data_IF_136462295536
#
_entry.id   IF_136462295536
#
_cell.length_a   1.000
_cell.length_b   1.000
_cell.length_c   1.000
_cell.angle_alpha   90.00
_cell.angle_beta   90.00
_cell.angle_gamma   90.00
#
_symmetry.space_group_name_H-M   'P 1'
#
loop_
_entity.id
_entity.type
_entity.pdbx_description
1 polymer ?
#
# COMPACT_ATOMS: atom_id res chain seq x y z
N UNK A 1 -22.32 10.57 13.37
CA UNK A 1 -21.45 11.71 12.95
C UNK A 1 -20.44 11.42 12.58
N UNK A 2 -19.57 11.45 11.27
CA UNK A 2 -18.23 11.50 10.76
C UNK A 2 -17.45 12.56 11.25
N UNK A 3 -16.47 12.50 12.51
CA UNK A 3 -15.88 13.02 12.72
C UNK A 3 -15.10 13.68 11.69
N UNK A 4 -15.20 15.10 11.22
CA UNK A 4 -14.35 16.06 10.17
C UNK A 4 -13.08 15.44 10.53
N UNK A 5 -12.34 14.26 9.62
CA UNK A 5 -10.62 14.32 9.98
C UNK A 5 -10.03 15.98 10.05
N UNK A 6 -9.81 16.14 11.61
CA UNK A 6 -9.26 17.30 11.17
C UNK A 6 -7.50 17.72 10.48
N UNK A 7 -7.54 18.65 9.50
CA UNK A 7 -6.59 18.77 8.83
C UNK A 7 -5.58 19.54 9.49
N UNK A 8 -4.79 19.30 10.12
CA UNK A 8 -3.60 19.46 10.89
C UNK A 8 -2.57 20.68 10.27
N UNK A 9 -2.09 20.44 9.26
CA UNK A 9 -1.60 21.07 8.32
C UNK A 9 -2.00 22.13 7.69
N UNK A 10 -3.51 22.04 7.29
CA UNK A 10 -4.23 23.35 6.69
C UNK A 10 -4.35 24.05 7.36
N UNK A 11 -4.84 23.91 8.79
CA UNK A 11 -5.28 24.44 9.80
C UNK A 11 -4.05 25.18 10.61
N UNK A 12 -3.22 24.38 10.49
CA UNK A 12 -2.11 25.35 11.24
C UNK A 12 -1.33 26.08 10.24
N UNK A 13 -1.60 25.98 8.92
CA UNK A 13 -1.61 27.50 7.89
C UNK A 13 -2.16 28.78 8.61
N UNK A 14 -3.40 28.14 8.43
CA UNK A 14 -4.73 28.94 9.04
C UNK A 14 -3.78 29.88 10.05
N UNK A 15 -3.79 29.58 11.11
CA UNK A 15 -3.37 29.76 12.44
C UNK A 15 -2.45 30.79 12.28
N UNK A 16 -1.30 30.40 11.36
CA UNK A 16 -0.07 31.67 10.93
C UNK A 16 -0.50 32.46 10.47
N UNK A 17 -1.40 32.14 9.39
CA UNK A 17 -1.74 33.05 8.80
C UNK A 17 -2.78 34.49 9.57
N UNK A 18 -3.61 33.90 10.55
CA UNK A 18 -4.07 34.61 11.63
C UNK A 18 -3.57 35.33 12.62
N UNK A 19 -2.47 34.93 12.99
CA UNK A 19 -1.74 35.63 13.92
C UNK A 19 -0.71 37.03 13.20
N UNK A 20 -0.69 36.55 11.44
CA UNK A 20 0.01 38.03 10.69
C UNK A 20 -0.96 38.71 10.76
N UNK A 21 -1.90 38.43 10.35
CA UNK A 21 -3.41 39.47 10.07
C UNK A 21 -3.42 39.61 11.79
N UNK A 22 -3.50 39.43 13.08
CA UNK A 22 -3.43 40.22 14.55
C UNK A 22 -2.30 41.03 14.80
N UNK A 23 -0.80 40.40 13.85
CA UNK A 23 0.07 41.64 14.52
C UNK A 23 -0.22 43.34 13.38
N UNK A 24 -0.87 43.16 12.34
CA UNK A 24 -1.42 44.19 11.30
C UNK A 24 -2.18 44.60 11.47
N UNK A 25 -3.09 44.06 12.68
CA UNK A 25 -4.62 44.65 13.06
C UNK A 25 -4.85 46.54 13.55
N UNK A 26 -3.18 46.62 13.76
CA UNK A 26 -3.45 48.14 14.51
C UNK A 26 -3.12 47.98 15.88
N UNK A 27 -3.68 49.31 16.51
CA UNK A 27 -3.96 49.41 17.96
C UNK A 27 -5.32 49.64 18.48
N UNK A 28 -5.47 49.34 19.56
CA UNK A 28 -6.26 49.06 20.81
C UNK A 28 -6.42 49.93 22.25
N UNK A 29 -7.03 50.73 22.51
CA UNK A 29 -7.20 50.90 24.06
C UNK A 29 -6.93 49.65 24.57
N UNK A 30 -6.27 50.04 25.71
CA UNK A 30 -5.11 48.90 26.60
C UNK A 30 -5.96 47.87 26.72
N UNK A 31 -6.71 48.51 27.62
CA UNK A 31 -8.12 47.76 28.28
C UNK A 31 -8.91 46.73 27.56
N UNK A 32 -8.82 46.83 26.09
CA UNK A 32 -9.39 46.04 25.21
C UNK A 32 -8.74 44.93 24.48
N UNK A 33 -6.91 45.48 24.43
CA UNK A 33 -5.90 45.09 23.69
C UNK A 33 -5.80 43.69 24.06
N UNK A 34 -5.63 43.88 25.98
CA UNK A 34 -5.38 43.05 26.87
C UNK A 34 -6.27 42.11 26.93
N UNK A 35 -7.70 42.12 26.86
CA UNK A 35 -8.52 41.16 26.71
C UNK A 35 -9.17 40.66 25.57
N UNK A 36 -8.50 41.13 24.19
CA UNK A 36 -8.40 40.30 22.81
C UNK A 36 -7.64 39.45 22.61
N UNK A 37 -6.44 39.93 23.31
CA UNK A 37 -4.69 39.36 22.93
C UNK A 37 -5.08 37.65 23.93
N UNK A 38 -5.62 38.02 24.98
CA UNK A 38 -5.90 36.77 25.97
C UNK A 38 -6.41 36.18 25.43
N UNK A 39 -7.49 36.10 24.65
CA UNK A 39 -8.49 35.29 24.16
C UNK A 39 -7.78 34.62 23.13
N UNK A 40 -7.27 35.48 21.77
CA UNK A 40 -6.75 34.83 20.82
C UNK A 40 -5.35 34.03 21.45
N UNK A 41 -4.25 34.32 21.93
CA UNK A 41 -3.83 33.35 23.01
C UNK A 41 -4.23 32.37 23.55
N UNK A 42 -4.91 32.40 24.04
CA UNK A 42 -5.74 31.12 24.48
C UNK A 42 -6.51 30.40 23.29
N UNK A 43 -7.08 30.31 22.48
CA UNK A 43 -7.42 29.94 21.14
C UNK A 43 -6.16 29.09 20.37
N UNK A 44 -5.14 29.63 19.95
CA UNK A 44 -4.04 29.73 19.80
C UNK A 44 -3.49 28.23 20.44
N UNK A 45 -2.63 28.73 22.02
CA UNK A 45 -2.54 27.37 22.68
C UNK A 45 -3.16 26.49 22.79
N UNK A 46 -4.59 26.46 22.98
CA UNK A 46 -5.46 25.43 22.78
C UNK A 46 -5.14 23.94 21.61
N UNK A 47 -5.06 25.14 20.24
CA UNK A 47 -5.37 24.07 19.06
C UNK A 47 -3.43 23.39 18.90
N UNK A 48 -2.47 24.43 18.96
CA UNK A 48 -1.55 23.44 19.15
C UNK A 48 -1.22 22.50 20.63
N UNK A 49 -1.86 22.74 21.74
CA UNK A 49 -1.91 21.59 22.84
C UNK A 49 -2.56 20.28 22.28
N UNK A 50 -3.92 20.83 21.74
CA UNK A 50 -4.50 19.33 20.81
C UNK A 50 -3.94 18.73 19.76
N UNK A 51 -3.38 20.02 18.94
CA UNK A 51 -2.86 19.05 17.94
C UNK A 51 -1.12 17.98 18.33
N UNK A 52 -0.66 18.75 19.60
CA UNK A 52 0.51 17.81 20.55
C UNK A 52 -0.03 16.50 20.50
N UNK A 53 -1.12 16.81 21.20
CA UNK A 53 -1.82 15.63 22.51
C UNK A 53 -1.84 14.18 20.65
N UNK A 54 -2.87 14.69 19.84
CA UNK A 54 -3.27 14.18 18.97
C UNK A 54 -1.73 12.99 18.09
N UNK A 55 -0.70 14.24 17.57
CA UNK A 55 0.43 13.67 17.31
C UNK A 55 0.94 12.30 18.33
N UNK A 56 1.46 12.67 19.46
CA UNK A 56 1.88 11.70 20.70
C UNK A 56 0.55 10.82 20.92
N UNK A 57 -0.37 10.50 20.61
CA UNK A 57 -1.48 9.29 20.59
C UNK A 57 -0.94 8.85 19.29
N UNK A 58 -1.06 9.09 18.21
CA UNK A 58 -0.81 8.34 17.33
C UNK A 58 0.58 7.88 16.98
N UNK A 59 1.74 7.95 18.00
CA UNK A 59 2.86 7.99 17.93
C UNK A 59 3.26 6.91 18.99
N UNK A 60 1.83 6.81 20.18
CA UNK A 60 2.16 5.87 21.04
C UNK A 60 1.46 4.78 20.59
N UNK A 61 0.49 4.99 19.80
CA UNK A 61 -0.38 4.02 19.08
C UNK A 61 0.55 3.24 17.81
N UNK A 62 1.32 4.09 16.94
CA UNK A 62 2.23 3.06 16.23
C UNK A 62 3.31 1.95 17.09
N UNK A 63 3.77 2.67 18.33
CA UNK A 63 4.49 2.24 18.92
C UNK A 63 3.96 0.54 19.60
N UNK A 64 2.65 0.78 19.74
CA UNK A 64 1.98 -0.30 20.48
C UNK A 64 1.88 -1.48 19.36
N UNK A 65 1.46 -0.70 17.76
CA UNK A 65 1.73 -2.14 17.06
C UNK A 65 2.60 -2.11 16.47
N UNK A 66 4.20 -1.64 16.58
CA UNK A 66 4.78 -2.27 16.48
C UNK A 66 5.08 -3.76 17.30
N UNK A 67 4.65 -3.58 18.89
CA UNK A 67 4.75 -4.64 19.47
C UNK A 67 3.98 -6.00 19.21
N UNK A 68 2.68 -5.52 18.43
CA UNK A 68 1.71 -6.66 18.12
C UNK A 68 2.41 -7.51 16.98
N UNK A 69 2.97 -6.73 16.22
CA UNK A 69 3.53 -7.30 14.82
C UNK A 69 4.90 -7.86 15.14
N UNK A 70 6.11 -7.27 15.88
CA UNK A 70 6.78 -8.41 16.33
C UNK A 70 6.15 -9.68 17.55
N UNK A 71 5.21 -9.59 18.50
CA UNK A 71 4.73 -11.12 18.56
C UNK A 71 4.18 -11.92 17.29
N UNK A 72 3.40 -11.07 16.60
CA UNK A 72 3.05 -11.91 15.49
C UNK A 72 4.13 -12.57 14.76
N UNK A 73 5.22 -11.73 14.39
CA UNK A 73 6.24 -12.83 13.78
C UNK A 73 6.54 -13.81 14.15
N UNK A 74 6.98 -13.79 16.06
CA UNK A 74 6.43 -14.79 16.83
C UNK A 74 6.12 -16.18 16.56
N UNK A 75 4.82 -15.45 16.55
CA UNK A 75 2.93 -16.35 16.19
C UNK A 75 3.94 -17.30 15.09
N UNK A 76 4.12 -16.41 13.85
CA UNK A 76 4.36 -17.05 12.44
C UNK A 76 5.66 -17.79 12.12
N UNK A 77 6.58 -17.40 12.68
CA UNK A 77 7.68 -18.38 13.18
C UNK A 77 7.91 -19.45 13.83
N UNK A 78 7.17 -19.48 15.20
CA UNK A 78 6.85 -20.94 15.27
C UNK A 78 5.53 -22.13 14.90
N UNK A 79 4.69 -21.49 12.98
CA UNK A 79 4.06 -21.82 12.98
C UNK A 79 4.72 -23.26 11.69
N UNK A 80 4.32 -24.20 12.15
CA UNK A 80 4.62 -25.63 11.72
C UNK A 80 3.37 -26.04 10.46
N UNK A 81 3.79 -26.38 9.05
CA UNK A 81 3.58 -26.56 7.95
C UNK A 81 2.57 -28.24 8.10
N UNK A 82 1.34 -27.97 7.66
CA UNK A 82 0.67 -29.73 7.95
C UNK A 82 1.25 -30.19 6.66
N UNK A 83 0.53 -31.77 5.96
CA UNK A 83 0.90 -31.99 4.57
C UNK A 83 -0.49 -31.28 4.20
N UNK A 84 -1.17 -30.72 4.06
CA UNK A 84 -2.42 -30.07 3.85
C UNK A 84 -1.94 -28.66 3.24
N UNK A 85 -2.12 -28.32 2.42
CA UNK A 85 -1.72 -27.10 1.88
C UNK A 85 -3.24 -26.42 1.63
N UNK A 86 -4.17 -26.80 1.77
CA UNK A 86 -5.28 -25.67 1.75
C UNK A 86 -5.15 -24.90 2.92
N UNK A 87 -5.12 -26.08 3.89
CA UNK A 87 -4.81 -25.78 5.42
C UNK A 87 -3.71 -24.56 6.08
N UNK A 88 -3.18 -25.03 5.12
CA UNK A 88 -1.26 -24.02 5.58
C UNK A 88 -1.75 -22.78 4.49
N UNK A 89 -2.03 -22.60 3.44
CA UNK A 89 -2.65 -21.17 2.83
C UNK A 89 -3.59 -20.70 3.68
N UNK A 90 -4.73 -20.74 4.16
CA UNK A 90 -5.88 -20.17 5.01
C UNK A 90 -4.74 -19.66 6.06
N UNK A 91 -4.50 -20.19 6.98
CA UNK A 91 -3.24 -19.82 7.98
C UNK A 91 -2.19 -18.46 7.73
N UNK A 92 -1.70 -18.69 6.65
CA UNK A 92 -0.60 -18.00 6.34
C UNK A 92 -1.53 -16.47 5.72
N UNK A 93 -2.68 -17.16 4.79
CA UNK A 93 -3.72 -15.81 5.13
C UNK A 93 -4.14 -15.20 5.91
N UNK A 94 -4.92 -15.74 6.86
CA UNK A 94 -4.91 -15.41 8.23
C UNK A 94 -4.31 -14.56 9.02
N UNK A 95 -2.68 -14.79 9.32
CA UNK A 95 -1.39 -14.46 9.61
C UNK A 95 -1.24 -12.92 8.60
N UNK A 96 -1.47 -12.56 7.65
CA UNK A 96 -1.82 -11.58 6.56
C UNK A 96 -2.97 -10.66 7.10
N UNK A 97 -3.82 -11.10 7.28
CA UNK A 97 -4.92 -10.23 7.41
C UNK A 97 -4.93 -9.71 9.10
N UNK A 98 -3.94 -10.44 10.29
CA UNK A 98 -3.59 -10.15 11.49
C UNK A 98 -2.95 -8.82 11.36
N UNK A 99 -1.65 -9.10 10.36
CA UNK A 99 -0.66 -8.13 10.03
C UNK A 99 -1.24 -6.83 9.78
N UNK A 100 -2.15 -6.62 8.71
CA UNK A 100 -3.15 -5.70 8.14
C UNK A 100 -3.89 -4.97 8.66
N UNK A 101 -4.26 -5.66 9.80
CA UNK A 101 -5.36 -4.71 10.73
C UNK A 101 -4.58 -4.28 11.75
N UNK A 102 -3.33 -4.71 12.18
CA UNK A 102 -2.92 -3.92 13.17
C UNK A 102 -2.45 -2.61 12.95
N UNK A 103 -1.90 -2.54 11.27
CA UNK A 103 -1.80 -1.03 11.40
C UNK A 103 -0.44 -0.34 10.86
N UNK A 104 -0.27 0.82 11.23
CA UNK A 104 0.90 1.23 11.16
C UNK A 104 2.58 1.25 12.03
N UNK A 105 3.21 1.49 11.39
CA UNK A 105 4.62 1.08 12.95
C UNK A 105 5.19 2.29 12.60
N UNK A 106 6.14 2.91 13.65
CA UNK A 106 6.89 4.15 13.27
C UNK A 106 7.91 3.84 12.32
N UNK A 107 8.08 4.99 11.72
CA UNK A 107 8.88 5.14 10.59
C UNK A 107 10.89 4.36 10.18
N UNK A 108 11.18 4.52 11.57
CA UNK A 108 12.66 4.05 11.35
C UNK A 108 12.67 2.61 11.77
N UNK A 109 11.21 1.80 12.19
CA UNK A 109 10.92 0.56 12.50
C UNK A 109 10.16 0.06 11.39
N UNK A 110 10.04 0.38 9.71
CA UNK A 110 9.62 -0.15 8.89
C UNK A 110 10.09 -1.74 8.08
N UNK A 111 11.35 -1.67 8.43
CA UNK A 111 12.04 -2.60 7.88
C UNK A 111 11.49 -4.10 8.48
N UNK A 112 10.04 -4.11 9.32
CA UNK A 112 8.80 -5.32 10.04
C UNK A 112 8.34 -5.68 8.83
N UNK A 113 8.19 -4.67 8.33
CA UNK A 113 6.96 -4.88 7.15
C UNK A 113 8.26 -5.96 5.73
N UNK A 114 9.36 -5.80 5.91
CA UNK A 114 9.90 -6.64 5.08
C UNK A 114 10.47 -8.06 6.05
N UNK A 115 10.98 -8.35 6.98
CA UNK A 115 10.96 -8.96 7.74
C UNK A 115 9.60 -9.92 7.69
N UNK A 116 8.58 -9.67 8.03
CA UNK A 116 7.03 -10.59 7.84
C UNK A 116 7.01 -10.99 6.43
N UNK A 117 6.99 -10.12 5.37
CA UNK A 117 7.54 -10.86 3.96
C UNK A 117 8.00 -11.43 4.02
N UNK A 118 9.53 -11.81 4.59
CA UNK A 118 10.46 -12.41 4.01
C UNK A 118 10.06 -13.86 4.68
N UNK A 119 9.71 -14.09 5.80
CA UNK A 119 9.06 -14.67 6.86
C UNK A 119 7.52 -15.66 5.81
N UNK A 120 6.67 -15.22 5.46
CA UNK A 120 5.76 -15.74 4.56
C UNK A 120 5.94 -16.09 3.08
N UNK A 121 6.62 -15.69 2.72
CA UNK A 121 7.51 -16.28 1.55
C UNK A 121 8.38 -17.34 1.58
N UNK A 122 8.92 -17.74 3.09
CA UNK A 122 9.60 -18.79 2.94
C UNK A 122 8.67 -20.02 3.33
N UNK A 123 7.66 -19.45 3.54
CA UNK A 123 6.56 -20.76 4.35
C UNK A 123 5.61 -21.28 2.74
N UNK A 124 5.61 -20.32 1.59
CA UNK A 124 5.42 -20.48 0.37
C UNK A 124 6.44 -21.48 -0.17
N UNK A 125 7.42 -20.63 -0.07
CA UNK A 125 8.70 -21.89 -0.49
C UNK A 125 8.66 -23.09 -0.44
N UNK A 126 8.31 -23.38 1.10
CA UNK A 126 8.83 -24.69 1.69
C UNK A 126 7.39 -25.62 0.75
N UNK A 127 6.36 -24.92 0.83
CA UNK A 127 5.45 -25.77 0.38
C UNK A 127 5.60 -26.37 -1.50
N UNK A 128 6.53 -25.40 -1.99
CA UNK A 128 6.85 -26.04 -3.49
C UNK A 128 6.04 -24.99 -3.71
N UNK A 129 5.35 -24.22 -3.96
CA UNK A 129 4.12 -23.99 -4.38
C UNK A 129 5.14 -22.89 -5.84
N UNK A 130 4.51 -22.73 -6.73
CA UNK A 130 4.92 -22.52 -8.71
C UNK A 130 4.56 -20.99 -8.17
N UNK A 131 5.45 -19.93 -8.89
CA UNK A 131 5.37 -18.88 -9.59
C UNK A 131 3.99 -18.44 -9.66
N UNK A 132 3.43 -18.88 -10.41
CA UNK A 132 1.86 -18.18 -10.70
C UNK A 132 0.59 -18.59 -9.56
N UNK A 133 0.89 -19.48 -8.87
CA UNK A 133 0.35 -20.29 -7.59
C UNK A 133 0.41 -19.16 -6.65
N UNK A 134 1.53 -18.95 -6.55
CA UNK A 134 2.03 -17.52 -5.34
C UNK A 134 1.46 -16.01 -5.95
N UNK A 135 1.53 -15.42 -7.24
CA UNK A 135 1.24 -14.53 -7.48
C UNK A 135 -0.14 -14.38 -7.55
N UNK A 136 -0.95 -15.48 -7.54
CA UNK A 136 -2.83 -15.39 -7.68
C UNK A 136 -3.28 -15.50 -5.92
N UNK A 137 -1.79 -16.02 -5.07
CA UNK A 137 -2.36 -16.43 -3.99
C UNK A 137 -2.57 -14.36 -2.89
N UNK A 138 -1.48 -13.85 -3.55
CA UNK A 138 -0.52 -12.76 -2.87
C UNK A 138 -1.52 -11.73 -3.68
N UNK A 139 -2.18 -11.86 -4.92
CA UNK A 139 -3.39 -11.03 -5.72
C UNK A 139 -4.42 -11.44 -4.78
N UNK A 140 -4.96 -12.51 -4.08
CA UNK A 140 -6.10 -12.48 -3.91
C UNK A 140 -6.36 -11.80 -2.37
N UNK A 141 -5.15 -11.94 -1.57
CA UNK A 141 -4.89 -11.63 -0.39
C UNK A 141 -4.81 -10.37 -0.39
N UNK A 142 -4.86 -9.48 -1.46
CA UNK A 142 -4.17 -7.70 -1.75
C UNK A 142 -5.76 -7.37 -2.20
N UNK A 143 -6.54 -8.33 -2.93
CA UNK A 143 -8.31 -7.36 -3.30
C UNK A 143 -8.76 -7.79 -1.68
N UNK A 144 -8.57 -9.16 -0.94
CA UNK A 144 -9.24 -8.76 0.38
C UNK A 144 -9.28 -7.77 1.20
N UNK A 145 -7.88 -7.06 1.46
CA UNK A 145 -7.57 -5.99 2.25
C UNK A 145 -8.11 -4.69 1.48
N UNK A 146 -8.37 -5.02 -0.03
CA UNK A 146 -9.13 -3.44 -0.50
C UNK A 146 -10.46 -3.63 -0.35
N UNK A 147 -11.03 -4.21 -0.10
CA UNK A 147 -12.21 -4.83 0.13
C UNK A 147 -12.61 -4.62 1.41
N UNK A 148 -11.97 -4.94 2.49
CA UNK A 148 -12.46 -4.52 3.83
C UNK A 148 -11.97 -3.22 4.01
N UNK A 149 -11.54 -2.60 3.56
CA UNK A 149 -10.95 -0.68 3.60
C UNK A 149 -12.41 -0.06 3.34
N UNK A 150 -13.18 -0.74 2.30
CA UNK A 150 -14.60 0.28 1.74
C UNK A 150 -13.83 0.98 0.97
N UNK A 151 -13.41 0.83 0.13
CA UNK A 151 -12.55 2.14 -0.69
C UNK A 151 -13.28 1.91 -2.21
N UNK A 152 -13.13 2.07 -2.82
CA UNK A 152 -13.69 2.02 -4.58
C UNK A 152 -12.68 2.69 -5.15
N UNK A 153 -12.19 3.62 -4.90
CA UNK A 153 -10.91 4.18 -5.58
C UNK A 153 -10.01 3.91 -5.47
N UNK A 154 -9.36 2.26 -4.37
CA UNK A 154 -8.59 1.87 -4.35
C UNK A 154 -8.48 0.76 -4.97
N UNK A 155 -9.46 -0.05 -5.21
CA UNK A 155 -10.05 -0.83 -6.61
C UNK A 155 -10.03 -0.06 -7.93
N UNK A 156 -10.36 1.05 -8.04
CA UNK A 156 -10.36 1.41 -9.56
C UNK A 156 -8.75 2.01 -9.58
N UNK A 157 -8.13 2.06 -8.86
CA UNK A 157 -6.99 2.69 -9.11
C UNK A 157 -6.10 0.92 -9.62
N UNK A 158 -6.21 -0.12 -8.57
CA UNK A 158 -5.68 -1.03 -9.11
C UNK A 158 -5.86 -1.25 -10.41
N UNK A 159 -7.09 -1.75 -10.96
CA UNK A 159 -7.53 -1.87 -12.58
C UNK A 159 -6.68 -0.78 -13.07
N UNK A 160 -6.30 0.13 -13.14
CA UNK A 160 -5.93 1.77 -13.86
C UNK A 160 -4.77 0.43 -13.94
N UNK A 161 -4.00 0.48 -12.93
CA UNK A 161 -2.95 -0.01 -12.72
C UNK A 161 -2.63 -1.61 -13.61
N UNK A 162 -3.33 -2.45 -13.67
CA UNK A 162 -3.32 -3.42 -14.38
C UNK A 162 -3.71 -3.45 -15.87
N UNK A 163 -4.41 -2.11 -16.21
CA UNK A 163 -4.52 -2.03 -17.37
C UNK A 163 -3.68 -1.41 -18.51
N UNK A 164 -2.82 -0.33 -17.40
CA UNK A 164 -1.14 0.34 -18.10
C UNK A 164 -0.31 -0.88 -18.05
N UNK A 165 -0.47 -1.90 -17.48
CA UNK A 165 0.73 -3.09 -17.54
C UNK A 165 0.12 -3.69 -19.11
N UNK A 166 -0.99 -4.07 -18.60
CA UNK A 166 -1.46 -4.66 -20.21
C UNK A 166 -0.82 -3.73 -21.24
N UNK A 167 -1.19 -3.01 -21.26
CA UNK A 167 -0.75 -1.84 -22.47
C UNK A 167 0.53 -1.26 -23.17
N UNK A 168 1.86 -1.89 -21.91
CA UNK A 168 3.34 -1.77 -21.80
C UNK A 168 3.58 -3.34 -22.84
N UNK A 169 2.78 -4.29 -22.07
CA UNK A 169 2.97 -5.87 -22.93
C UNK A 169 2.60 -5.81 -24.06
N UNK A 170 1.63 -5.37 -24.53
CA UNK A 170 1.03 -5.10 -25.92
C UNK A 170 1.85 -4.54 -26.76
N UNK A 171 2.70 -3.37 -26.48
CA UNK A 171 3.56 -2.19 -27.26
C UNK A 171 5.02 -3.14 -27.18
N UNK A 172 5.55 -3.96 -26.16
CA UNK A 172 6.72 -4.75 -26.05
C UNK A 172 6.39 -6.38 -26.99
N UNK A 173 5.29 -6.83 -27.00
CA UNK A 173 4.94 -7.58 -27.79
C UNK A 173 4.51 -7.20 -29.17
N UNK A 174 4.07 -6.16 -29.76
CA UNK A 174 4.45 -6.14 -31.50
C UNK A 174 5.64 -5.31 -31.68
N UNK A 175 6.73 -4.83 -30.54
CA UNK A 175 8.38 -4.19 -30.73
C UNK A 175 8.41 -5.71 -30.89
N UNK A 176 8.26 -6.92 -30.37
CA UNK A 176 8.59 -8.50 -30.55
C UNK A 176 8.54 -8.79 -32.11
N UNK A 177 7.00 -8.62 -32.43
CA UNK A 177 6.41 -9.31 -33.28
C UNK A 177 7.31 -8.54 -35.07
N UNK A 178 7.30 -7.08 -34.58
CA UNK A 178 8.29 -6.47 -35.75
C UNK A 178 9.43 -6.49 -36.08
N UNK A 179 10.39 -7.03 -34.84
CA UNK A 179 11.81 -6.99 -35.27
C UNK A 179 11.84 -8.64 -35.45
N UNK A 180 11.08 -9.40 -35.14
CA UNK A 180 10.84 -10.60 -36.07
C UNK A 180 10.91 -10.56 -37.38
N UNK A 181 9.65 -10.21 -38.11
CA UNK A 181 10.30 -9.94 -39.56
C UNK A 181 11.38 -9.32 -39.93
N UNK A 182 12.73 -8.97 -39.60
CA UNK A 182 13.93 -8.58 -39.70
C UNK A 182 14.99 -10.13 -39.53
N UNK A 183 14.45 -10.76 -39.04
CA UNK A 183 15.67 -12.24 -38.59
C UNK A 183 16.05 -12.70 -40.04
N UNK A 184 16.90 -13.17 -40.48
CA UNK A 184 17.44 -13.77 -41.73
C UNK A 184 17.24 -15.14 -41.22
N UNK A 185 17.48 -15.88 -42.75
CA UNK A 185 17.43 -17.26 -42.51
C UNK A 185 18.63 -18.34 -41.98
N UNK A 186 19.65 -17.84 -41.28
CA UNK A 186 20.85 -19.11 -40.91
C UNK A 186 20.37 -19.63 -39.51
N UNK A 187 21.20 -20.35 -39.55
CA UNK A 187 20.68 -21.25 -38.32
C UNK A 187 20.77 -20.26 -37.05
N UNK A 188 21.67 -19.27 -36.51
CA UNK A 188 21.60 -18.49 -35.72
C UNK A 188 20.49 -18.24 -35.76
N UNK A 189 19.65 -17.55 -36.59
CA UNK A 189 18.42 -16.39 -36.26
C UNK A 189 17.56 -17.25 -36.01
N UNK A 190 17.57 -19.08 -36.50
CA UNK A 190 16.31 -19.43 -36.38
C UNK A 190 16.43 -19.43 -34.52
N UNK A 191 17.70 -19.75 -34.03
CA UNK A 191 17.68 -19.89 -32.71
C UNK A 191 16.90 -18.67 -31.71
N UNK A 192 17.27 -17.76 -32.43
CA UNK A 192 17.06 -16.25 -31.93
C UNK A 192 15.47 -16.06 -32.23
N UNK A 193 15.28 -15.90 -32.93
CA UNK A 193 13.39 -16.32 -33.62
C UNK A 193 12.72 -17.00 -32.73
N UNK A 194 13.59 -18.00 -32.16
CA UNK A 194 12.40 -19.30 -31.42
C UNK A 194 12.14 -18.84 -29.86
N UNK A 195 12.93 -17.96 -29.16
CA UNK A 195 13.58 -17.16 -28.25
C UNK A 195 12.59 -15.99 -27.84
N UNK A 196 12.10 -15.48 -29.40
CA UNK A 196 11.60 -14.04 -29.34
C UNK A 196 10.46 -14.56 -29.65
N UNK A 197 9.82 -16.01 -29.89
CA UNK A 197 8.27 -16.29 -29.89
C UNK A 197 7.82 -16.73 -28.87
N UNK A 198 8.99 -17.04 -28.07
CA UNK A 198 8.45 -17.25 -26.60
C UNK A 198 8.57 -16.65 -25.47
N UNK A 199 8.54 -15.67 -25.88
CA UNK A 199 9.00 -14.07 -25.62
C UNK A 199 7.30 -13.53 -25.80
N UNK A 200 7.08 -13.75 -26.79
CA UNK A 200 5.42 -13.07 -27.31
C UNK A 200 4.87 -13.97 -26.88
N UNK A 201 5.22 -15.39 -27.00
CA UNK A 201 4.00 -16.05 -25.93
C UNK A 201 3.34 -16.02 -24.45
N UNK A 202 4.89 -15.69 -23.79
CA UNK A 202 4.64 -15.46 -22.84
C UNK A 202 3.91 -14.17 -22.14
N UNK A 203 4.35 -13.23 -23.17
CA UNK A 203 3.75 -11.64 -23.02
C UNK A 203 2.11 -12.27 -23.16
N UNK A 204 1.65 -12.58 -24.22
CA UNK A 204 0.06 -12.94 -24.36
C UNK A 204 -0.58 -14.06 -23.28
N UNK A 205 0.22 -15.05 -22.78
CA UNK A 205 -0.05 -15.46 -21.87
C UNK A 205 -0.55 -14.56 -20.34
N UNK A 206 0.12 -14.13 -20.04
CA UNK A 206 0.66 -12.32 -18.91
C UNK A 206 -0.72 -12.04 -19.35
N UNK A 207 -0.51 -11.29 -20.66
CA UNK A 207 -1.98 -10.29 -20.94
C UNK A 207 -3.41 -11.03 -20.19
N UNK A 208 -3.41 -12.39 -20.89
CA UNK A 208 -5.05 -13.10 -20.24
C UNK A 208 -4.88 -13.34 -18.58
N UNK A 209 -3.49 -13.52 -18.10
CA UNK A 209 -3.63 -13.62 -16.08
C UNK A 209 -3.99 -12.39 -16.01
N UNK A 210 -3.51 -11.16 -16.10
CA UNK A 210 -3.76 -9.49 -16.07
C UNK A 210 -5.36 -9.33 -16.25
N UNK A 211 -5.96 -9.83 -17.50
CA UNK A 211 -7.71 -9.58 -17.88
C UNK A 211 -8.21 -10.60 -16.38
N UNK A 212 -8.09 -11.50 -16.64
CA UNK A 212 -8.72 -12.22 -15.34
C UNK A 212 -8.63 -12.00 -14.28
N UNK A 213 -7.40 -10.93 -13.76
CA UNK A 213 -7.32 -10.46 -12.81
C UNK A 213 -7.90 -9.33 -12.56
N UNK A 214 -8.50 -8.30 -13.49
CA UNK A 214 -9.74 -7.13 -13.98
C UNK A 214 -11.30 -7.84 -13.89
N UNK A 215 -11.21 -9.09 -14.49
CA UNK A 215 -12.71 -9.61 -14.01
C UNK A 215 -12.63 -10.03 -12.32
N UNK A 216 -12.17 -10.34 -12.38
CA UNK A 216 -12.11 -10.29 -10.85
C UNK A 216 -12.49 -9.29 -9.83
N UNK A 217 -11.52 -8.33 -9.84
CA UNK A 217 -12.12 -6.94 -9.60
C UNK A 217 -13.59 -6.66 -9.65
N UNK A 218 -14.06 -6.92 -10.73
CA UNK A 218 -15.29 -6.19 -11.47
C UNK A 218 -16.39 -6.91 -10.82
N UNK A 219 -16.10 -8.30 -10.71
CA UNK A 219 -16.96 -9.27 -9.91
C UNK A 219 -17.10 -9.01 -8.07
N UNK A 220 -16.44 -7.60 -7.99
CA UNK A 220 -16.66 -7.35 -6.27
C UNK A 220 -17.56 -6.38 -6.31
#
# INVERSE_FOLDING_TARGET
IESEKIDWKDHSQLFIKLQEEWKESGYLPKNLSDKFWNRFKKAVNTFYKNKKEFFAELDKQKTDNLKLKEELIKKVNGFALSDNKSTNFESLKQFQKEWFAIGAVPREKSDIENTFKKTIDGFYSKMKIDKKELEDVRFNSKLDRLKEKSNPTALDKEKQFLKTKINELKKEINQYETNIAFFGKSKGAEKLKEEVLKKIQNGYDNIEDLKAKIKLINSI
#
